data_IF_333510802488
#
_entry.id   IF_333510802488
#
_cell.length_a   1.000
_cell.length_b   1.000
_cell.length_c   1.000
_cell.angle_alpha   90.00
_cell.angle_beta   90.00
_cell.angle_gamma   90.00
#
_symmetry.space_group_name_H-M   'P 1'
#
loop_
_entity.id
_entity.type
_entity.pdbx_description
1 polymer ?
#
# COMPACT_ATOMS: atom_id res chain seq x y z
N UNK A 1 -23.00 5.62 12.76
CA UNK A 1 -22.08 4.52 13.26
C UNK A 1 -21.34 4.88 13.39
N UNK A 2 -20.39 4.17 14.38
CA UNK A 2 -18.96 4.20 14.45
C UNK A 2 -18.17 3.41 14.71
N UNK A 3 -17.35 2.80 13.91
CA UNK A 3 -16.42 1.46 13.77
C UNK A 3 -15.49 1.66 15.28
N UNK A 4 -15.53 0.72 16.12
CA UNK A 4 -14.08 1.23 17.46
C UNK A 4 -12.90 0.43 17.32
N UNK A 5 -13.16 -0.11 16.45
CA UNK A 5 -12.58 -1.83 16.34
C UNK A 5 -10.81 -1.31 15.26
N UNK A 6 -11.50 -0.51 14.12
CA UNK A 6 -11.16 0.17 13.03
C UNK A 6 -9.79 0.44 13.12
N UNK A 7 -8.40 -0.26 12.88
CA UNK A 7 -6.98 0.62 13.19
C UNK A 7 -6.69 0.59 11.68
N UNK A 8 -5.90 1.72 11.25
CA UNK A 8 -5.37 2.23 10.19
C UNK A 8 -3.91 1.36 10.20
N UNK A 9 -3.87 0.62 8.90
CA UNK A 9 -2.79 -0.05 8.95
C UNK A 9 -1.62 0.65 7.50
N UNK A 10 -2.34 1.01 6.29
CA UNK A 10 -1.26 1.87 5.68
C UNK A 10 -1.28 2.25 4.41
N UNK A 11 -0.97 3.21 3.55
CA UNK A 11 -1.67 3.71 2.68
C UNK A 11 -1.12 2.98 1.34
N UNK A 12 -1.65 3.18 0.20
CA UNK A 12 -1.11 2.24 -0.74
C UNK A 12 -1.00 2.93 -1.57
N UNK A 13 0.12 3.49 -2.24
CA UNK A 13 0.59 4.13 -3.49
C UNK A 13 1.28 3.23 -4.50
N UNK A 14 0.57 3.68 -5.58
CA UNK A 14 0.74 2.93 -7.04
C UNK A 14 2.10 3.91 -7.96
N UNK A 15 3.18 2.73 -7.91
CA UNK A 15 4.49 3.73 -8.55
C UNK A 15 4.78 2.92 -9.84
N UNK A 16 5.79 3.64 -10.20
CA UNK A 16 6.19 3.06 -11.84
C UNK A 16 7.41 2.61 -11.77
N UNK A 17 8.27 3.05 -10.87
CA UNK A 17 9.65 2.69 -10.18
C UNK A 17 9.78 2.60 -8.82
N UNK A 18 9.85 1.54 -8.09
CA UNK A 18 10.29 1.35 -6.82
C UNK A 18 10.83 1.95 -6.30
N UNK A 19 12.83 1.90 -6.89
CA UNK A 19 14.13 2.18 -6.42
C UNK A 19 14.35 4.26 -6.09
N UNK A 20 12.94 4.66 -6.86
CA UNK A 20 13.30 6.17 -7.16
C UNK A 20 12.20 6.36 -5.91
N UNK A 21 10.94 5.86 -5.77
CA UNK A 21 9.66 6.78 -4.66
C UNK A 21 10.29 5.86 -3.52
N UNK A 22 10.60 4.75 -3.55
CA UNK A 22 11.18 4.19 -2.35
C UNK A 22 12.39 5.27 -1.58
N UNK A 23 13.15 5.63 -2.26
CA UNK A 23 14.46 6.54 -1.67
C UNK A 23 14.37 7.93 -1.19
N UNK A 24 12.82 8.15 -1.77
CA UNK A 24 12.59 9.28 -1.44
C UNK A 24 12.08 9.40 0.31
N UNK A 25 11.09 8.00 0.11
CA UNK A 25 10.93 7.49 1.83
C UNK A 25 11.48 7.03 2.36
N UNK A 26 12.89 6.27 2.13
CA UNK A 26 13.95 6.31 3.18
C UNK A 26 14.38 7.54 3.47
N UNK A 27 14.74 8.74 2.66
CA UNK A 27 15.20 9.68 3.11
C UNK A 27 14.56 10.57 4.58
N UNK A 28 13.73 10.66 4.60
CA UNK A 28 12.77 10.60 5.29
C UNK A 28 12.17 9.99 7.00
N UNK A 29 13.44 8.91 6.62
CA UNK A 29 13.29 7.86 8.02
C UNK A 29 12.10 6.65 8.03
N UNK A 30 11.95 5.63 6.66
CA UNK A 30 10.86 5.11 6.23
C UNK A 30 12.21 3.88 5.94
N UNK A 31 11.90 2.61 6.64
CA UNK A 31 12.74 1.19 6.18
C UNK A 31 11.79 0.30 5.81
N UNK A 32 11.90 -0.12 4.80
CA UNK A 32 11.72 -1.68 4.85
C UNK A 32 11.20 -2.35 5.84
N UNK A 33 9.74 -3.18 5.70
CA UNK A 33 9.58 -4.16 6.09
C UNK A 33 9.84 -5.11 5.71
N UNK A 34 9.48 -6.00 4.72
CA UNK A 34 9.73 -7.05 3.84
C UNK A 34 11.54 -7.27 3.14
N UNK A 35 11.90 -8.11 3.71
CA UNK A 35 13.16 -8.18 3.04
C UNK A 35 13.47 -8.32 1.82
N UNK A 36 12.11 -8.89 0.95
CA UNK A 36 12.51 -8.43 -0.27
C UNK A 36 11.03 -8.73 -1.40
N UNK A 37 11.11 -8.16 -2.37
CA UNK A 37 9.35 -7.61 -3.14
C UNK A 37 9.00 -9.00 -2.93
N UNK A 38 7.65 -8.63 -2.77
CA UNK A 38 6.31 -9.00 -2.73
C UNK A 38 5.96 -9.26 -4.20
N UNK A 39 5.58 -10.62 -4.65
CA UNK A 39 4.54 -10.43 -5.78
C UNK A 39 2.92 -11.50 -5.44
N UNK A 40 2.60 -10.70 -6.02
CA UNK A 40 0.92 -10.92 -5.80
C UNK A 40 0.36 -10.86 -7.21
N UNK A 41 0.82 -12.50 -7.50
CA UNK A 41 0.05 -12.58 -9.39
C UNK A 41 -1.66 -12.53 -9.22
N UNK A 42 -2.57 -12.96 -8.17
CA UNK A 42 -3.76 -12.67 -8.43
C UNK A 42 -4.27 -10.98 -8.15
N UNK A 43 -3.26 -10.35 -8.00
CA UNK A 43 -3.42 -8.42 -7.97
C UNK A 43 -2.50 -8.12 -9.61
N UNK A 44 -1.49 -8.83 -10.02
CA UNK A 44 -0.37 -8.60 -10.89
C UNK A 44 0.42 -7.45 -10.64
N UNK A 45 0.55 -7.63 -9.40
CA UNK A 45 1.58 -6.14 -8.56
C UNK A 45 2.35 -6.83 -8.28
N UNK A 46 3.71 -6.27 -7.88
CA UNK A 46 4.70 -6.48 -6.60
C UNK A 46 4.98 -5.40 -6.00
N UNK A 47 4.80 -5.91 -5.02
CA UNK A 47 4.49 -4.98 -3.60
C UNK A 47 6.01 -4.91 -2.26
N UNK A 48 6.00 -3.72 -1.91
CA UNK A 48 6.83 -4.03 -0.44
C UNK A 48 6.24 -2.47 0.68
N UNK A 49 6.47 -3.17 1.62
CA UNK A 49 5.81 -2.48 2.57
C UNK A 49 6.75 -1.28 3.44
N UNK A 50 6.74 -0.52 3.31
CA UNK A 50 7.88 0.54 4.25
C UNK A 50 6.76 1.05 5.16
N UNK A 51 7.60 0.99 6.36
CA UNK A 51 7.35 1.62 8.02
C UNK A 51 8.22 2.23 8.77
N UNK A 52 7.75 3.32 9.08
CA UNK A 52 8.24 4.32 10.24
C UNK A 52 7.75 4.21 11.95
N UNK A 53 8.06 4.98 12.42
CA UNK A 53 7.92 4.64 14.20
C UNK A 53 7.37 6.05 14.11
N UNK A 54 7.02 6.81 13.30
CA UNK A 54 6.35 8.24 13.99
C UNK A 54 4.94 8.22 12.58
N UNK A 55 5.25 8.10 11.79
CA UNK A 55 4.28 8.18 10.26
C UNK A 55 3.48 7.00 10.34
N UNK A 56 2.53 7.15 9.05
CA UNK A 56 1.41 5.52 8.38
C UNK A 56 2.58 5.04 7.91
N UNK A 57 2.24 3.13 7.47
CA UNK A 57 3.00 2.59 6.91
C UNK A 57 2.22 2.37 5.44
N UNK A 58 3.25 2.66 4.64
CA UNK A 58 3.14 3.20 2.87
C UNK A 58 3.46 1.49 2.31
N UNK A 59 2.60 1.09 1.66
CA UNK A 59 2.61 0.04 0.40
C UNK A 59 2.73 0.25 -0.51
N UNK A 60 3.98 0.33 -1.06
CA UNK A 60 4.40 0.66 -2.50
C UNK A 60 4.29 -0.79 -3.59
N UNK A 61 3.46 -0.22 -4.76
CA UNK A 61 2.40 -1.21 -5.44
C UNK A 61 2.99 -0.83 -6.84
N UNK A 62 3.78 -1.74 -7.75
CA UNK A 62 3.92 -1.50 -9.13
C UNK A 62 3.33 -2.87 -9.63
N UNK A 63 3.01 -2.27 -11.10
CA UNK A 63 1.98 -3.23 -12.15
C UNK A 63 3.44 -4.33 -12.12
N UNK A 64 2.80 -5.50 -11.71
CA UNK A 64 3.90 -6.78 -12.76
C UNK A 64 3.63 -6.50 -14.35
N UNK A 65 2.65 -5.88 -14.70
CA UNK A 65 2.68 -6.47 -16.39
C UNK A 65 1.63 -5.42 -16.62
N UNK A 66 1.29 -4.83 -18.00
CA UNK A 66 0.40 -4.12 -18.59
C UNK A 66 -1.02 -4.58 -18.24
N UNK A 67 -1.52 -5.80 -17.67
CA UNK A 67 -2.73 -6.12 -17.41
C UNK A 67 -3.20 -6.02 -15.71
N UNK A 68 -2.35 -5.29 -15.19
CA UNK A 68 -2.51 -4.80 -13.63
C UNK A 68 -3.48 -3.82 -13.64
N UNK A 69 -4.27 -4.51 -12.85
CA UNK A 69 -5.50 -3.28 -12.77
C UNK A 69 -4.98 -1.65 -12.30
N UNK A 70 -3.77 -2.14 -11.73
CA UNK A 70 -3.35 -0.37 -11.06
C UNK A 70 -2.81 0.51 -12.04
N UNK A 71 -2.52 0.14 -13.29
CA UNK A 71 -2.02 0.93 -14.49
C UNK A 71 -2.85 1.74 -14.65
N UNK A 72 -3.87 1.93 -14.52
CA UNK A 72 -4.82 2.74 -14.14
C UNK A 72 -4.50 4.55 -13.56
N UNK A 73 -4.38 4.15 -12.70
CA UNK A 73 -3.45 5.27 -11.85
C UNK A 73 -2.50 5.65 -12.29
N UNK A 74 -1.70 4.88 -12.80
CA UNK A 74 -0.41 5.72 -13.47
C UNK A 74 -0.34 6.11 -14.64
N UNK A 75 -1.58 6.46 -15.07
CA UNK A 75 -1.57 7.07 -16.62
C UNK A 75 -1.55 8.27 -16.84
N UNK A 76 -1.30 9.30 -15.86
CA UNK A 76 -0.87 10.79 -15.69
C UNK A 76 0.30 10.74 -14.83
N UNK A 77 0.70 10.30 -13.97
CA UNK A 77 1.38 10.38 -12.98
C UNK A 77 2.00 8.93 -12.58
N UNK A 78 3.63 8.93 -12.25
CA UNK A 78 4.63 7.89 -12.06
C UNK A 78 4.34 7.45 -10.61
N UNK A 79 3.07 8.63 -9.96
CA UNK A 79 2.92 8.05 -8.39
C UNK A 79 1.61 8.62 -8.00
N UNK A 80 0.67 7.65 -7.48
CA UNK A 80 -0.94 8.05 -7.35
C UNK A 80 -1.05 7.24 -5.69
N UNK A 81 -1.84 7.75 -4.66
CA UNK A 81 -2.72 6.72 -3.67
C UNK A 81 -3.64 6.27 -4.39
N UNK A 82 -3.88 4.80 -4.02
CA UNK A 82 -5.07 4.11 -4.52
C UNK A 82 -5.72 3.65 -3.62
N UNK A 83 -4.94 3.42 -2.43
CA UNK A 83 -5.96 3.24 -1.44
C UNK A 83 -5.57 3.18 0.49
N UNK A 84 -6.36 3.12 0.98
CA UNK A 84 -5.82 3.01 2.85
C UNK A 84 -6.62 2.04 3.08
N UNK A 85 -5.87 1.02 3.63
CA UNK A 85 -6.17 -0.05 4.17
C UNK A 85 -6.01 0.52 6.53
N UNK A 86 -7.30 -0.62 6.56
CA UNK A 86 -7.32 -0.47 8.22
C UNK A 86 -7.54 -2.32 8.24
N UNK A 87 -7.02 -2.04 9.58
CA UNK A 87 -6.96 -3.66 10.31
C UNK A 87 -7.97 -3.17 11.12
N UNK A 88 -9.39 -4.94 11.43
CA UNK A 88 -10.09 -4.92 12.23
C UNK A 88 -10.03 -5.69 13.26
N UNK A 89 -10.69 -6.00 14.38
CA UNK A 89 -10.31 -7.65 15.53
C UNK A 89 -11.34 -8.79 14.74
N UNK A 90 -12.11 -7.93 14.36
CA UNK A 90 -13.76 -9.03 13.88
C UNK A 90 -14.14 -8.68 12.42
N UNK A 91 -13.74 -9.12 11.64
CA UNK A 91 -14.50 -9.10 9.65
C UNK A 91 -16.11 -9.03 10.01
N UNK A 92 -16.61 -10.47 11.07
CA UNK A 92 -17.97 -9.98 11.19
C UNK A 92 -18.51 -8.79 11.44
N UNK A 93 -17.94 -8.20 12.80
CA UNK A 93 -18.13 -7.27 13.54
C UNK A 93 -18.52 -6.21 12.49
N UNK A 94 -17.42 -5.60 11.67
CA UNK A 94 -17.66 -4.61 10.61
C UNK A 94 -18.86 -5.11 9.82
N UNK A 95 -18.95 -6.15 9.05
CA UNK A 95 -20.04 -6.55 8.39
C UNK A 95 -21.57 -6.54 9.02
N UNK A 96 -21.37 -6.39 10.13
CA UNK A 96 -23.02 -6.61 11.38
C UNK A 96 -22.79 -4.74 11.50
N UNK A 97 -21.99 -3.89 11.42
CA UNK A 97 -22.05 -2.72 11.93
C UNK A 97 -22.33 -1.93 10.27
N UNK A 98 -22.23 -2.24 9.10
CA UNK A 98 -22.18 -1.66 8.18
C UNK A 98 -23.73 -2.15 7.65
#
# INVERSE_FOLDING_TARGET
MVLQNLKFHHIGIAVSDFEKIASYYYSIGYKKFNKSIIRDELQVVDLILLIHDFHPNIELVKPLNERSPINNYLKSSDVAIYHFCYEVDSFSDVIKEL
#
